data_IF_133999172736
#
_entry.id   IF_133999172736
#
_cell.length_a   1.000
_cell.length_b   1.000
_cell.length_c   1.000
_cell.angle_alpha   90.00
_cell.angle_beta   90.00
_cell.angle_gamma   90.00
#
_symmetry.space_group_name_H-M   'P 1'
#
loop_
_entity.id
_entity.type
_entity.pdbx_description
1 polymer ?
#
# COMPACT_ATOMS: atom_id res chain seq x y z
N UNK A 1 -18.45 -3.26 33.46
CA UNK A 1 -17.95 -3.90 32.55
C UNK A 1 -16.35 -2.63 32.36
N UNK A 2 -15.66 -2.93 32.32
CA UNK A 2 -14.22 -2.01 31.84
C UNK A 2 -13.68 -1.71 30.08
N UNK A 3 -14.09 -0.32 30.07
CA UNK A 3 -14.18 -0.39 28.80
C UNK A 3 -12.22 0.19 28.21
N UNK A 4 -11.39 -0.59 29.21
CA UNK A 4 -10.15 -0.59 29.31
C UNK A 4 -8.98 -1.76 28.85
N UNK A 5 -9.36 -2.77 28.50
CA UNK A 5 -8.55 -4.08 28.37
C UNK A 5 -7.99 -3.97 26.49
N UNK A 6 -9.12 -3.84 26.16
CA UNK A 6 -9.08 -3.86 24.53
C UNK A 6 -8.59 -2.31 23.78
N UNK A 7 -8.05 -1.47 24.55
CA UNK A 7 -7.54 0.08 23.90
C UNK A 7 -6.15 -0.27 23.84
N UNK A 8 -4.72 -0.70 24.51
CA UNK A 8 -3.95 -0.58 24.08
C UNK A 8 -3.58 -1.68 22.76
N UNK A 9 -3.88 -2.39 23.17
CA UNK A 9 -3.46 -3.81 22.22
C UNK A 9 -3.38 -3.48 20.51
N UNK A 10 -4.94 -2.93 20.25
CA UNK A 10 -5.46 -2.07 19.16
C UNK A 10 -4.02 -1.17 18.29
N UNK A 11 -3.61 -0.08 19.51
CA UNK A 11 -2.71 0.66 18.79
C UNK A 11 -1.62 0.12 18.26
N UNK A 12 -1.02 -0.72 19.07
CA UNK A 12 0.30 -1.87 19.21
C UNK A 12 0.16 -2.21 17.65
N UNK A 13 -0.93 -3.10 17.34
CA UNK A 13 -1.16 -4.11 16.15
C UNK A 13 -1.10 -3.17 15.11
N UNK A 14 -1.85 -1.84 14.92
CA UNK A 14 -2.07 -1.21 13.77
C UNK A 14 -0.71 -0.63 13.52
N UNK A 15 0.20 -0.26 14.53
CA UNK A 15 1.69 -0.01 14.34
C UNK A 15 2.64 -0.56 13.86
N UNK A 16 2.41 -2.00 14.50
CA UNK A 16 3.30 -3.10 14.02
C UNK A 16 2.79 -3.42 12.33
N UNK A 17 1.34 -3.55 12.16
CA UNK A 17 0.83 -4.25 11.18
C UNK A 17 1.20 -2.59 9.80
N UNK A 18 1.53 -1.53 10.52
CA UNK A 18 1.82 -0.26 9.29
C UNK A 18 3.26 -0.61 9.40
N UNK A 19 4.31 -0.99 10.10
CA UNK A 19 5.56 -0.64 10.27
C UNK A 19 5.63 -1.78 9.18
N UNK A 20 5.24 -3.44 9.36
CA UNK A 20 5.26 -4.62 8.51
C UNK A 20 4.73 -4.91 6.81
N UNK A 21 3.42 -4.03 6.94
CA UNK A 21 2.76 -3.80 5.79
C UNK A 21 3.87 -2.65 4.73
N UNK A 22 4.75 -1.89 5.48
CA UNK A 22 5.87 -0.79 4.69
C UNK A 22 7.06 -1.49 4.13
N UNK A 23 7.33 -2.56 5.07
CA UNK A 23 8.33 -3.81 4.89
C UNK A 23 8.20 -4.47 3.71
N UNK A 24 6.77 -4.94 3.68
CA UNK A 24 6.42 -5.69 3.01
C UNK A 24 6.04 -5.18 1.50
N UNK A 25 5.65 -3.86 1.40
CA UNK A 25 5.55 -2.88 0.46
C UNK A 25 6.97 -2.85 -0.24
N UNK A 26 7.91 -2.52 0.57
CA UNK A 26 8.88 -2.30 -0.08
C UNK A 26 9.89 -2.83 -0.65
N UNK A 27 9.63 -4.32 0.17
CA UNK A 27 9.88 -5.83 -0.84
C UNK A 27 8.83 -6.02 -1.95
N UNK A 28 8.13 -6.01 -2.21
CA UNK A 28 7.44 -6.82 -3.50
C UNK A 28 7.59 -5.52 -3.99
N UNK A 29 7.48 -4.35 -4.02
CA UNK A 29 7.64 -3.22 -5.15
C UNK A 29 9.33 -3.89 -5.98
N UNK A 30 9.74 -3.64 -4.63
CA UNK A 30 11.22 -3.65 -5.44
C UNK A 30 11.89 -4.90 -6.03
N UNK A 31 11.11 -6.02 -6.05
CA UNK A 31 10.98 -7.23 -5.79
C UNK A 31 10.60 -7.77 -7.23
N UNK A 32 9.30 -6.91 -7.75
CA UNK A 32 8.53 -6.70 -9.05
C UNK A 32 9.55 -6.18 -10.30
N UNK A 33 10.38 -5.06 -9.58
CA UNK A 33 11.06 -4.21 -10.26
C UNK A 33 12.55 -5.12 -11.06
N UNK A 34 13.29 -5.69 -10.32
CA UNK A 34 13.88 -6.66 -10.54
C UNK A 34 13.70 -7.44 -11.33
N UNK A 35 12.31 -8.40 -11.17
CA UNK A 35 12.16 -9.76 -11.56
C UNK A 35 11.73 -9.28 -13.08
N UNK A 36 10.85 -7.96 -13.30
CA UNK A 36 10.11 -7.36 -14.49
C UNK A 36 10.53 -6.30 -14.86
N UNK A 37 12.05 -5.85 -15.31
CA UNK A 37 12.34 -4.70 -15.53
C UNK A 37 12.07 -4.16 -16.74
N UNK A 38 11.94 -5.25 -17.42
CA UNK A 38 11.44 -4.35 -18.96
C UNK A 38 9.15 -4.48 -19.04
N UNK A 39 8.73 -3.51 -18.49
CA UNK A 39 7.86 -3.02 -18.55
C UNK A 39 6.38 -4.05 -18.02
N UNK A 40 5.48 -4.11 -17.11
CA UNK A 40 4.47 -4.66 -16.65
C UNK A 40 3.73 -3.62 -17.01
N UNK A 41 3.31 -3.17 -18.27
CA UNK A 41 2.17 -2.26 -18.61
C UNK A 41 1.08 -2.87 -18.03
N UNK A 42 -0.33 -2.72 -17.52
CA UNK A 42 -1.51 -3.19 -17.60
C UNK A 42 -2.07 -3.76 -18.86
N UNK A 43 -1.06 -3.52 -19.19
CA UNK A 43 -1.57 -5.22 -20.95
C UNK A 43 -1.53 -6.22 -20.93
N UNK A 44 -2.14 -6.69 -22.00
CA UNK A 44 -1.78 -8.38 -22.44
C UNK A 44 -0.37 -9.10 -22.26
N UNK A 45 0.60 -8.35 -22.70
CA UNK A 45 1.70 -8.49 -22.76
C UNK A 45 2.36 -9.62 -21.01
N UNK A 46 1.45 -8.83 -20.01
CA UNK A 46 1.53 -9.66 -18.76
C UNK A 46 1.42 -11.05 -18.60
N UNK A 47 0.58 -11.49 -19.69
CA UNK A 47 0.78 -12.94 -19.52
C UNK A 47 2.43 -13.84 -20.45
N UNK A 48 3.07 -13.47 -20.91
CA UNK A 48 4.38 -13.43 -21.38
C UNK A 48 5.34 -13.21 -20.34
N UNK A 49 5.21 -12.14 -20.22
CA UNK A 49 5.71 -11.60 -18.36
C UNK A 49 5.98 -13.01 -17.74
N UNK A 50 4.75 -12.88 -17.16
CA UNK A 50 4.26 -13.83 -16.18
C UNK A 50 4.90 -15.44 -16.44
N UNK A 51 4.75 -15.69 -17.54
CA UNK A 51 5.35 -17.23 -17.99
C UNK A 51 6.79 -17.44 -18.12
N UNK A 52 7.84 -15.99 -18.54
CA UNK A 52 8.65 -16.13 -17.80
C UNK A 52 9.85 -16.43 -16.73
N UNK A 53 8.63 -16.18 -16.00
CA UNK A 53 8.79 -16.40 -14.06
C UNK A 53 7.85 -16.45 -13.26
N UNK A 54 6.67 -17.43 -13.77
CA UNK A 54 5.88 -18.03 -12.84
C UNK A 54 5.99 -18.10 -11.61
N UNK A 55 6.74 -18.39 -11.18
CA UNK A 55 7.21 -18.83 -9.90
C UNK A 55 7.30 -17.39 -9.20
N UNK A 56 8.47 -16.62 -9.55
CA UNK A 56 8.42 -14.77 -9.37
C UNK A 56 6.73 -14.25 -9.24
N UNK A 57 6.15 -14.33 -10.16
CA UNK A 57 5.13 -13.98 -10.64
C UNK A 57 3.86 -14.34 -8.94
N UNK A 58 3.90 -15.40 -9.18
CA UNK A 58 3.13 -15.75 -7.90
C UNK A 58 3.51 -15.21 -6.72
N UNK A 59 4.64 -15.04 -6.48
CA UNK A 59 5.54 -14.48 -4.74
C UNK A 59 5.18 -13.21 -4.96
N UNK A 60 5.58 -12.14 -6.16
CA UNK A 60 4.84 -10.90 -5.73
C UNK A 60 3.63 -10.80 -5.63
N UNK A 61 2.69 -11.75 -6.04
CA UNK A 61 1.02 -11.52 -6.25
C UNK A 61 0.77 -11.88 -4.46
N UNK A 62 1.44 -12.93 -3.73
CA UNK A 62 1.30 -13.23 -2.61
C UNK A 62 1.85 -11.89 -1.45
N UNK A 63 3.28 -11.24 -1.90
CA UNK A 63 3.72 -9.92 -1.37
C UNK A 63 2.89 -8.98 -0.92
N UNK A 64 2.34 -8.67 -2.34
CA UNK A 64 1.49 -7.63 -2.22
C UNK A 64 -0.06 -7.84 -1.87
N UNK A 65 -0.30 -9.51 -1.82
CA UNK A 65 -1.67 -9.33 -0.94
C UNK A 65 -1.73 -9.80 -0.03
N UNK A 66 -0.72 -9.72 1.02
CA UNK A 66 0.04 -9.35 2.40
C UNK A 66 0.14 -8.66 3.00
N UNK A 67 1.04 -7.58 1.81
CA UNK A 67 0.68 -6.32 2.11
C UNK A 67 -0.44 -4.88 2.68
N UNK A 68 -1.12 -5.27 1.49
CA UNK A 68 -2.73 -4.91 1.72
C UNK A 68 -3.35 -5.12 2.99
N UNK A 69 -3.25 -6.55 3.19
CA UNK A 69 -3.85 -7.21 4.72
C UNK A 69 -3.17 -6.90 6.13
N UNK A 70 -1.86 -6.64 6.00
CA UNK A 70 -1.51 -5.35 6.59
C UNK A 70 -2.04 -4.16 7.04
N UNK A 71 -1.88 -2.95 5.85
CA UNK A 71 -2.43 -1.95 5.74
C UNK A 71 -3.63 -1.84 5.93
N UNK A 72 -4.59 -2.46 5.54
CA UNK A 72 -6.16 -2.08 6.23
C UNK A 72 -5.99 -2.33 7.56
N UNK A 73 -6.17 -2.64 8.37
CA UNK A 73 -5.91 -2.57 9.90
C UNK A 73 -4.80 -1.68 10.44
N UNK A 74 -4.24 -1.27 9.28
CA UNK A 74 -2.62 0.05 9.61
C UNK A 74 -3.14 1.18 9.69
N UNK A 75 -3.94 1.56 8.52
CA UNK A 75 -4.85 2.47 7.96
C UNK A 75 -6.22 3.16 9.29
N UNK A 76 -6.67 2.13 9.30
CA UNK A 76 -7.89 2.27 10.70
C UNK A 76 -7.18 2.93 11.88
N UNK A 77 -5.84 2.28 12.20
CA UNK A 77 -5.60 2.82 13.54
C UNK A 77 -4.94 4.09 13.44
N UNK A 78 -4.66 4.71 11.80
CA UNK A 78 -4.44 6.01 11.80
C UNK A 78 -5.15 6.69 11.97
N UNK A 79 -6.25 6.55 11.18
CA UNK A 79 -7.79 7.28 11.00
C UNK A 79 -8.05 7.56 12.60
N UNK A 80 -8.06 6.31 13.49
CA UNK A 80 -8.31 6.68 14.75
C UNK A 80 -7.29 7.44 15.77
N UNK A 81 -6.21 7.46 15.41
CA UNK A 81 -5.32 8.07 16.22
C UNK A 81 -5.62 9.49 15.37
N UNK A 82 -5.51 9.69 14.38
CA UNK A 82 -5.41 11.22 13.79
C UNK A 82 -7.20 11.93 14.49
N UNK A 83 -7.57 11.18 14.23
CA UNK A 83 -9.66 11.54 14.07
C UNK A 83 -9.59 12.16 16.11
N UNK A 84 -8.48 11.58 16.89
CA UNK A 84 -8.79 11.85 18.08
C UNK A 84 -8.30 13.63 18.15
N UNK A 85 -7.71 14.10 17.50
CA UNK A 85 -7.18 15.36 17.08
C UNK A 85 -8.11 16.55 15.80
N UNK A 86 -8.02 15.53 14.75
CA UNK A 86 -8.74 15.99 13.71
C UNK A 86 -9.74 15.04 12.81
N UNK A 87 -10.57 14.90 13.81
CA UNK A 87 -11.49 14.16 13.30
C UNK A 87 -11.94 14.46 11.81
N UNK A 88 -12.75 15.34 11.16
CA UNK A 88 -13.08 15.72 9.81
C UNK A 88 -11.60 15.33 8.84
N UNK A 89 -10.46 15.63 8.87
CA UNK A 89 -9.34 14.83 8.02
C UNK A 89 -9.10 13.54 7.96
N UNK A 90 -9.07 13.28 9.42
CA UNK A 90 -9.30 11.62 9.42
C UNK A 90 -10.49 11.07 8.30
N UNK A 91 -11.77 11.71 8.64
CA UNK A 91 -12.60 11.10 8.12
C UNK A 91 -12.59 10.99 6.38
N UNK A 92 -12.27 12.33 5.86
CA UNK A 92 -11.82 12.79 4.69
C UNK A 92 -10.69 11.35 4.52
N UNK A 93 -9.61 11.41 4.44
CA UNK A 93 -8.42 11.30 4.43
C UNK A 93 -8.58 9.17 4.60
N UNK A 94 -9.46 8.64 5.34
CA UNK A 94 -10.08 7.45 5.77
C UNK A 94 -11.19 7.01 4.47
N UNK A 95 -12.06 7.82 4.35
CA UNK A 95 -13.24 7.98 2.83
C UNK A 95 -12.27 7.32 2.02
N UNK A 96 -11.09 8.10 1.52
CA UNK A 96 -10.14 7.73 0.52
C UNK A 96 -9.17 6.64 0.79
N UNK A 97 -8.89 6.56 1.82
CA UNK A 97 -7.42 5.24 1.86
C UNK A 97 -8.01 4.21 1.78
N UNK A 98 -8.97 4.10 3.05
CA UNK A 98 -9.66 2.64 2.97
C UNK A 98 -10.57 2.11 1.40
N UNK A 99 -11.34 2.32 1.16
CA UNK A 99 -12.05 1.79 0.26
C UNK A 99 -10.99 1.44 -1.25
N UNK A 100 -9.49 2.46 -1.31
CA UNK A 100 -8.88 2.40 -2.62
C UNK A 100 -8.03 1.06 -1.68
N UNK A 101 -7.54 1.01 -0.88
CA UNK A 101 -6.71 -0.07 -0.43
C UNK A 101 -7.14 -1.26 -0.36
N UNK A 102 -8.75 -1.36 -0.05
CA UNK A 102 -9.65 -2.82 -0.48
C UNK A 102 -10.04 -2.99 -1.73
N UNK A 103 -10.02 -2.18 -2.74
CA UNK A 103 -10.28 -2.40 -4.24
C UNK A 103 -8.89 -2.55 -4.69
N UNK A 104 -7.73 -2.39 -4.30
CA UNK A 104 -6.27 -2.41 -4.75
C UNK A 104 -6.35 -3.90 -4.51
N UNK A 105 -6.48 -4.36 -3.64
CA UNK A 105 -6.36 -5.64 -3.11
C UNK A 105 -6.91 -6.68 -4.10
N UNK A 106 -8.32 -6.06 -4.28
CA UNK A 106 -8.98 -6.99 -4.98
C UNK A 106 -8.34 -6.68 -6.48
N UNK A 107 -8.19 -5.89 -7.28
CA UNK A 107 -7.75 -5.65 -8.25
C UNK A 107 -6.21 -6.56 -8.39
N UNK A 108 -4.95 -5.77 -7.90
CA UNK A 108 -4.12 -6.13 -7.80
C UNK A 108 -4.04 -7.85 -7.67
N UNK A 109 -4.22 -8.58 -6.76
CA UNK A 109 -4.45 -9.88 -6.55
C UNK A 109 -5.65 -10.79 -7.44
N UNK A 110 -6.56 -9.82 -8.36
CA UNK A 110 -7.22 -10.78 -9.44
C UNK A 110 -6.49 -10.79 -10.46
N UNK A 111 -6.08 -9.24 -10.76
CA UNK A 111 -5.14 -8.98 -11.99
C UNK A 111 -4.10 -9.90 -12.02
N UNK A 112 -3.60 -9.80 -11.08
CA UNK A 112 -1.72 -10.75 -11.11
C UNK A 112 -2.28 -12.37 -11.22
N UNK A 113 -3.13 -12.51 -10.34
CA UNK A 113 -3.33 -13.74 -10.82
C UNK A 113 -4.04 -14.36 -11.69
N UNK A 114 -5.00 -13.43 -12.36
CA UNK A 114 -5.92 -14.02 -13.84
C UNK A 114 -4.40 -13.92 -15.03
N UNK A 115 -3.23 -13.42 -15.01
CA UNK A 115 -2.04 -13.57 -15.91
C UNK A 115 -1.68 -14.67 -15.45
N UNK A 116 -1.11 -14.54 -13.98
CA UNK A 116 -0.67 -15.81 -13.65
C UNK A 116 -1.09 -17.34 -14.00
N UNK A 117 -2.43 -17.40 -14.02
CA UNK A 117 -3.50 -18.36 -14.19
C UNK A 117 -3.52 -19.14 -15.83
N UNK A 118 -3.58 -17.95 -17.07
CA UNK A 118 -3.39 -17.93 -18.32
C UNK A 118 -1.95 -18.41 -18.99
N UNK A 119 -0.92 -17.79 -18.34
CA UNK A 119 0.55 -17.83 -18.55
C UNK A 119 0.91 -19.67 -18.04
N UNK A 120 0.21 -20.00 -16.86
CA UNK A 120 0.33 -21.61 -16.35
C UNK A 120 -0.46 -22.49 -17.06
N UNK A 121 -1.74 -21.59 -17.86
CA UNK A 121 -2.51 -22.71 -18.65
C UNK A 121 -1.52 -22.47 -20.24
N UNK A 122 -0.40 -22.07 -20.28
CA UNK A 122 -0.02 -21.84 -21.73
C UNK A 122 -0.55 -20.87 -22.81
N UNK A 123 -1.40 -19.94 -22.17
CA UNK A 123 -2.24 -19.17 -23.11
C UNK A 123 -1.26 -18.02 -23.54
N UNK A 124 -0.86 -17.16 -25.17
CA UNK A 124 -0.82 -16.15 -25.45
C UNK A 124 -0.72 -14.87 -25.67
N UNK A 125 -0.12 -13.93 -25.21
CA UNK A 125 -0.58 -12.53 -25.49
C UNK A 125 -1.80 -12.29 -26.30
N UNK A 126 -1.18 -12.93 -27.53
CA UNK A 126 -2.15 -12.45 -28.57
C UNK A 126 -3.37 -13.16 -28.66
N UNK A 127 -4.05 -14.10 -27.84
CA UNK A 127 -5.10 -14.67 -27.44
C UNK A 127 -6.00 -14.49 -26.40
N UNK A 128 -4.99 -13.42 -25.51
CA UNK A 128 -5.45 -12.50 -24.50
C UNK A 128 -5.78 -10.84 -24.84
N UNK A 129 -5.42 -10.24 -25.69
CA UNK A 129 -4.74 -9.08 -26.16
C UNK A 129 -6.58 -8.32 -26.43
N UNK A 130 -7.35 -9.54 -27.26
CA UNK A 130 -8.90 -8.45 -27.60
C UNK A 130 -9.76 -8.45 -26.06
N UNK A 131 -9.11 -9.34 -25.16
CA UNK A 131 -9.71 -8.99 -24.15
C UNK A 131 -9.50 -7.87 -22.91
N UNK A 132 -8.32 -7.89 -23.01
CA UNK A 132 -7.69 -6.62 -22.19
C UNK A 132 -7.40 -5.55 -22.46
N UNK A 133 -7.84 -5.39 -24.18
CA UNK A 133 -7.68 -3.92 -24.93
C UNK A 133 -9.11 -3.44 -24.70
N UNK A 134 -10.58 -4.36 -24.42
CA UNK A 134 -11.54 -4.10 -23.88
C UNK A 134 -11.51 -3.89 -22.52
N UNK A 135 -11.19 -4.63 -21.88
CA UNK A 135 -11.02 -4.32 -20.14
C UNK A 135 -10.55 -2.96 -19.90
N UNK A 136 -9.47 -2.43 -20.79
CA UNK A 136 -8.99 -1.23 -20.53
C UNK A 136 -9.45 0.38 -21.30
N UNK A 137 -10.70 -0.43 -21.88
CA UNK A 137 -11.40 0.72 -22.31
C UNK A 137 -13.04 0.95 -21.55
N UNK A 138 -13.35 -0.14 -20.45
CA UNK A 138 -14.58 0.14 -19.98
C UNK A 138 -14.58 0.76 -19.07
N UNK A 139 -15.45 1.16 -18.70
CA UNK A 139 -15.47 2.60 -17.69
C UNK A 139 -15.51 2.02 -16.29
N UNK A 140 -16.03 0.84 -16.39
CA UNK A 140 -16.30 0.15 -14.32
C UNK A 140 -14.70 0.03 -14.40
N UNK A 141 -13.95 -0.65 -15.03
CA UNK A 141 -12.54 -1.14 -14.93
C UNK A 141 -11.28 0.22 -14.63
N UNK A 142 -11.59 1.21 -15.42
CA UNK A 142 -10.60 2.85 -15.44
C UNK A 142 -11.54 3.26 -14.18
N UNK A 143 -12.97 3.15 -13.53
CA UNK A 143 -13.33 4.18 -12.51
C UNK A 143 -13.31 3.24 -11.47
N UNK A 144 -12.71 1.63 -11.53
CA UNK A 144 -11.87 0.91 -10.28
C UNK A 144 -10.48 1.72 -10.18
N UNK A 145 -10.02 1.77 -11.37
CA UNK A 145 -8.60 1.67 -11.19
C UNK A 145 -8.49 3.36 -10.95
N UNK A 146 -8.90 4.34 -11.31
CA UNK A 146 -9.15 5.68 -10.50
C UNK A 146 -9.30 5.95 -9.32
N UNK A 147 -10.18 5.15 -8.47
CA UNK A 147 -10.69 4.75 -7.11
C UNK A 147 -9.05 4.35 -6.37
N UNK A 148 -8.55 3.82 -7.40
CA UNK A 148 -7.19 2.83 -6.59
C UNK A 148 -6.67 4.07 -6.68
N UNK A 149 -5.86 4.66 -7.21
CA UNK A 149 -5.21 5.78 -7.61
C UNK A 149 -5.23 6.89 -6.77
N UNK A 150 -6.80 7.28 -6.49
CA UNK A 150 -6.68 8.56 -5.75
C UNK A 150 -6.76 8.41 -4.59
N UNK A 151 -7.13 7.12 -4.28
CA UNK A 151 -7.40 6.94 -2.44
C UNK A 151 -6.29 6.57 -1.83
N UNK A 152 -5.62 5.34 -2.65
CA UNK A 152 -3.93 5.17 -2.03
C UNK A 152 -2.68 6.50 -2.01
N UNK A 153 -3.15 7.09 -2.95
CA UNK A 153 -2.25 9.00 -3.11
C UNK A 153 -2.64 9.49 -2.12
N UNK A 154 -3.97 10.26 -2.11
CA UNK A 154 -4.49 11.33 -2.01
C UNK A 154 -5.06 11.03 -0.35
N UNK A 155 -5.17 9.74 -0.21
CA UNK A 155 -5.85 9.23 1.34
C UNK A 155 -4.87 9.17 2.17
N UNK A 156 -3.61 8.20 1.59
CA UNK A 156 -2.24 8.10 2.59
C UNK A 156 -1.85 9.32 2.64
N UNK A 157 -1.97 10.47 1.44
CA UNK A 157 -0.88 11.52 2.12
C UNK A 157 -1.55 12.69 2.57
N UNK A 158 -3.10 12.49 2.74
CA UNK A 158 -4.20 13.62 3.66
C UNK A 158 -3.89 12.77 5.04
N UNK A 159 -3.98 11.76 5.31
CA UNK A 159 -3.97 11.31 6.62
C UNK A 159 -2.29 11.38 6.91
N UNK A 160 -1.47 11.06 6.66
CA UNK A 160 0.16 11.39 6.72
C UNK A 160 0.27 12.94 6.75
N UNK A 161 0.04 13.55 6.32
CA UNK A 161 -0.43 15.69 6.61
C UNK A 161 -0.75 15.42 7.95
N UNK A 162 -2.21 15.24 8.24
CA UNK A 162 -2.66 15.17 9.29
C UNK A 162 -2.40 14.72 10.32
N UNK A 163 -1.47 13.48 10.61
CA UNK A 163 -0.71 13.11 11.40
C UNK A 163 0.38 14.23 11.56
N UNK A 164 0.95 14.23 11.24
CA UNK A 164 1.37 15.79 11.36
C UNK A 164 1.31 16.64 12.09
N UNK A 165 0.18 17.48 11.55
CA UNK A 165 -0.47 18.27 11.66
C UNK A 165 -1.22 18.63 13.03
N UNK A 166 -1.70 16.93 13.48
CA UNK A 166 -2.05 16.51 14.69
C UNK A 166 -0.38 16.13 15.95
N UNK A 167 0.63 16.38 15.55
CA UNK A 167 2.26 16.25 16.54
C UNK A 167 2.14 14.63 16.52
N UNK A 168 1.70 13.73 15.49
CA UNK A 168 2.35 12.04 15.92
C UNK A 168 3.41 11.72 15.19
N UNK A 169 3.46 12.46 14.03
CA UNK A 169 4.54 11.88 13.51
C UNK A 169 5.50 13.72 12.73
N UNK A 170 6.78 13.73 12.82
CA UNK A 170 7.41 14.68 12.15
C UNK A 170 7.01 15.16 10.84
N UNK A 171 7.63 16.27 10.34
CA UNK A 171 7.47 16.72 8.33
C UNK A 171 8.00 15.69 7.85
N UNK A 172 9.17 14.99 8.13
CA UNK A 172 9.79 14.48 7.25
C UNK A 172 9.19 13.19 6.52
N UNK A 173 8.36 12.70 7.22
CA UNK A 173 7.45 11.66 7.22
C UNK A 173 6.19 11.59 5.83
N UNK A 174 5.49 12.59 6.12
CA UNK A 174 4.30 13.27 4.82
C UNK A 174 4.91 13.43 3.38
N UNK A 175 6.92 14.41 3.77
CA UNK A 175 7.61 14.46 2.60
C UNK A 175 7.88 13.30 1.79
N UNK A 176 8.28 12.55 2.77
CA UNK A 176 9.35 11.16 2.27
C UNK A 176 8.15 9.93 1.20
N UNK A 177 6.88 10.56 1.95
CA UNK A 177 5.62 9.46 1.09
C UNK A 177 5.55 10.34 0.12
N UNK A 178 5.66 11.48 0.07
CA UNK A 178 5.18 12.91 -1.22
C UNK A 178 6.04 12.41 -2.25
N UNK A 179 7.36 12.44 -1.96
CA UNK A 179 8.47 12.32 -2.62
C UNK A 179 8.34 10.96 -3.53
N UNK A 180 8.40 10.16 -2.38
CA UNK A 180 8.17 8.75 -3.28
C UNK A 180 7.08 8.40 -3.99
N UNK A 181 6.00 8.81 -3.80
CA UNK A 181 4.47 8.86 -5.07
C UNK A 181 5.22 9.76 -5.79
N UNK A 182 5.80 11.21 -5.63
CA UNK A 182 5.70 11.63 -7.10
C UNK A 182 6.76 10.94 -7.56
N UNK A 183 7.72 10.50 -7.42
CA UNK A 183 8.95 9.57 -8.09
C UNK A 183 8.32 8.11 -8.38
N UNK A 184 7.41 7.77 -7.86
CA UNK A 184 6.82 6.62 -8.54
C UNK A 184 5.85 7.03 -10.48
N UNK A 185 5.58 8.11 -9.97
CA UNK A 185 4.25 8.09 -11.23
C UNK A 185 5.48 8.98 -12.35
N UNK A 186 6.63 9.64 -12.00
CA UNK A 186 7.34 10.28 -13.23
C UNK A 186 8.77 9.34 -13.30
N UNK A 187 8.73 8.32 -13.19
CA UNK A 187 9.94 7.24 -13.31
C UNK A 187 9.32 6.27 -13.75
N UNK A 188 9.98 5.50 -14.99
CA UNK A 188 9.87 4.06 -14.93
C UNK A 188 10.76 2.99 -14.64
N UNK A 189 12.23 3.35 -14.73
CA UNK A 189 13.24 3.00 -14.41
C UNK A 189 13.41 2.04 -13.08
N UNK A 190 14.12 0.49 -13.33
CA UNK A 190 14.15 0.09 -11.73
C UNK A 190 14.56 0.81 -10.92
N UNK A 191 16.03 1.72 -10.70
CA UNK A 191 16.62 2.32 -9.91
C UNK A 191 15.85 3.30 -9.44
N UNK A 192 15.34 4.20 -10.02
CA UNK A 192 13.84 4.99 -8.95
C UNK A 192 13.40 4.13 -8.20
N UNK A 193 13.03 3.36 -8.95
CA UNK A 193 11.72 2.44 -8.60
C UNK A 193 12.14 1.76 -7.08
N UNK A 194 13.34 1.46 -7.20
CA UNK A 194 14.24 0.84 -5.75
C UNK A 194 14.39 2.33 -4.48
N UNK A 195 14.21 3.47 -5.18
CA UNK A 195 14.11 4.37 -4.24
C UNK A 195 13.04 4.88 -4.05
N UNK A 196 11.65 4.73 -4.37
CA UNK A 196 10.36 4.09 -4.12
C UNK A 196 9.90 3.44 -3.30
N UNK A 197 10.57 2.07 -3.75
CA UNK A 197 9.99 0.83 -2.38
C UNK A 197 11.12 1.66 -0.95
N UNK A 198 12.25 2.08 -0.91
CA UNK A 198 12.70 2.83 0.41
C UNK A 198 12.00 3.89 1.01
N UNK A 199 11.86 4.66 0.07
CA UNK A 199 10.47 5.99 0.59
C UNK A 199 9.83 5.20 1.33
N UNK A 200 8.94 5.03 0.51
CA UNK A 200 7.99 4.16 1.13
C UNK A 200 7.65 3.44 2.55
N UNK A 201 8.56 2.31 2.50
CA UNK A 201 8.91 1.52 3.52
C UNK A 201 9.32 2.86 4.86
N UNK A 202 10.00 4.26 4.81
CA UNK A 202 10.57 4.44 5.40
C UNK A 202 9.38 5.51 6.11
N UNK A 203 8.47 6.40 5.26
CA UNK A 203 6.91 6.90 5.58
C UNK A 203 6.26 5.99 5.87
N UNK A 204 6.08 4.67 5.65
CA UNK A 204 5.11 3.78 6.78
C UNK A 204 5.96 3.37 7.89
N UNK A 205 6.69 3.15 8.28
CA UNK A 205 7.57 3.41 9.33
C UNK A 205 7.62 3.98 10.17
N UNK A 206 7.70 5.59 9.89
CA UNK A 206 7.42 6.82 10.46
C UNK A 206 5.85 6.89 11.10
N UNK A 207 5.29 6.51 10.19
CA UNK A 207 3.62 6.78 10.65
C UNK A 207 3.37 5.68 11.70
N UNK A 208 4.12 4.51 11.54
CA UNK A 208 4.10 3.58 12.63
C UNK A 208 4.76 3.57 14.18
N UNK A 209 5.44 4.24 14.04
CA UNK A 209 6.19 5.12 15.12
C UNK A 209 5.07 6.21 15.75
N UNK A 210 4.64 6.90 15.22
CA UNK A 210 4.16 8.02 15.43
C UNK A 210 2.56 7.51 15.92
N UNK A 211 2.38 6.22 15.74
CA UNK A 211 0.60 5.60 15.99
C UNK A 211 1.33 5.06 17.38
N UNK A 212 2.13 4.51 17.77
CA UNK A 212 2.59 3.45 18.93
C UNK A 212 2.64 4.43 20.19
N UNK A 213 2.00 3.85 21.16
CA UNK A 213 1.62 3.98 22.56
C UNK A 213 2.91 4.98 22.94
N UNK A 214 2.79 6.17 23.64
CA UNK A 214 4.19 6.44 24.49
C UNK A 214 4.29 6.02 25.62
N UNK A 215 5.33 4.72 25.64
CA UNK A 215 5.80 4.73 27.39
C UNK A 215 5.74 5.62 28.38
N UNK A 216 4.60 5.51 28.61
CA UNK A 216 4.45 6.45 30.11
C UNK A 216 5.87 5.54 30.85
N UNK A 217 6.89 6.26 31.02
CA UNK A 217 8.45 5.53 31.59
C UNK A 217 7.38 4.99 32.66
N UNK A 218 7.56 4.03 33.01
CA UNK A 218 7.07 4.11 35.13
C UNK A 218 7.77 4.53 35.65
N UNK A 219 7.40 5.34 36.48
CA UNK A 219 8.43 6.36 37.64
C UNK A 219 9.26 5.25 38.29
N UNK A 220 10.44 4.50 38.11
CA UNK A 220 11.24 4.14 39.24
C UNK A 220 10.91 5.51 40.46
N UNK A 221 10.27 5.40 41.25
CA UNK A 221 9.75 6.50 42.85
C UNK A 221 10.32 4.88 43.35
N UNK A 222 10.61 4.20 43.39
CA UNK A 222 11.42 3.70 45.08
C UNK A 222 12.56 4.12 45.54
N UNK A 223 12.26 5.34 46.46
CA UNK A 223 13.37 5.74 47.21
C UNK A 223 14.05 4.95 47.63
#
# INVERSE_FOLDING_TARGET
MSDQTTRPYGRRFAAAAMAGGGVLYGVANAFYWLMFPDQVSETAANVDVAASGLGAWRIETILFALTHLLLLPAMAGLIVAVGRRKRLVATIGGAFAVPALYFSTIHLWHYNAFFGALAGGGVKTEAVRPVVDALEKDALVVASFAVWILGWMVGLLVLAFAAWRAGLVSLWVPLVLTGGQVLDFVSSDVAPKLVVSALMTAGLIGLALGIRPRRVASAAATV
#
